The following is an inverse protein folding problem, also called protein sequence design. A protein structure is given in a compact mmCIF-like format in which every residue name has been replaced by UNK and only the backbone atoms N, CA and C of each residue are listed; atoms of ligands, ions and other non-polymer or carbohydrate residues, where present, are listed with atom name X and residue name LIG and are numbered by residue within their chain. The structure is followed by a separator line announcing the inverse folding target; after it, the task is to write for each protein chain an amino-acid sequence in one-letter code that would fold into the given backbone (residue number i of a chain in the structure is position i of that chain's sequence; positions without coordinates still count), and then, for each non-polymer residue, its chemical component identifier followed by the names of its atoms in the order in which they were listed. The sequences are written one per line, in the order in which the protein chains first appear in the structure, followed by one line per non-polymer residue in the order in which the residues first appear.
data_IF_159917653766
#
_entry.id   IF_159917653766
#
_cell.length_a   1.000
_cell.length_b   1.000
_cell.length_c   1.000
_cell.angle_alpha   90.00
_cell.angle_beta   90.00
_cell.angle_gamma   90.00
#
_symmetry.space_group_name_H-M   'P 1'
#
loop_
_entity.id
_entity.type
_entity.pdbx_description
1 polymer ?
#
# COMPACT_ATOMS: atom_id res chain seq x y z
N UNK A 1 -21.61 33.62 6.42
CA UNK A 1 -21.30 32.90 4.81
C UNK A 1 -21.15 31.86 5.63
N UNK A 2 -22.69 31.06 5.27
CA UNK A 2 -22.97 29.43 5.82
C UNK A 2 -22.62 28.75 4.82
N UNK A 3 -21.35 27.94 4.61
CA UNK A 3 -21.20 27.35 3.93
C UNK A 3 -22.53 25.90 3.69
N UNK A 4 -23.61 26.24 2.49
CA UNK A 4 -24.57 25.34 2.58
C UNK A 4 -24.33 24.06 2.19
N UNK A 5 -24.84 23.04 3.55
CA UNK A 5 -24.65 21.45 3.55
C UNK A 5 -24.62 20.69 2.35
N UNK A 6 -25.34 21.41 1.10
CA UNK A 6 -26.06 21.05 -0.05
C UNK A 6 -24.34 20.57 -0.90
N UNK A 7 -23.64 21.42 -0.67
CA UNK A 7 -22.28 21.57 -1.51
C UNK A 7 -21.61 20.09 -1.26
N UNK A 8 -21.17 20.35 0.38
CA UNK A 8 -20.68 19.03 0.94
C UNK A 8 -21.19 17.75 0.35
N UNK A 9 -22.31 17.68 0.05
CA UNK A 9 -22.89 16.59 -0.33
C UNK A 9 -22.50 16.10 -1.85
N UNK A 10 -23.12 17.67 -2.53
CA UNK A 10 -22.31 17.27 -4.19
C UNK A 10 -20.70 16.77 -4.24
N UNK A 11 -19.96 17.54 -3.39
CA UNK A 11 -19.09 16.63 -3.62
C UNK A 11 -18.48 15.18 -3.16
N UNK A 12 -18.96 14.94 -2.12
CA UNK A 12 -19.31 13.29 -1.16
C UNK A 12 -19.69 11.97 -2.68
N UNK A 13 -20.63 13.20 -2.94
CA UNK A 13 -21.38 12.11 -4.23
C UNK A 13 -20.56 11.92 -5.41
N UNK A 14 -19.88 13.21 -5.65
CA UNK A 14 -18.85 12.99 -6.53
C UNK A 14 -17.66 12.49 -6.47
N UNK A 15 -17.29 11.80 -5.19
CA UNK A 15 -16.28 11.33 -4.74
C UNK A 15 -16.51 9.89 -4.91
N UNK A 16 -17.67 9.56 -4.30
CA UNK A 16 -18.41 8.38 -4.38
C UNK A 16 -19.19 7.55 -5.96
N UNK A 17 -19.13 8.54 -6.54
CA UNK A 17 -19.25 8.04 -7.78
C UNK A 17 -18.00 7.78 -8.80
N UNK A 18 -16.80 8.21 -8.52
CA UNK A 18 -15.94 8.12 -9.04
C UNK A 18 -14.66 7.14 -8.74
N UNK A 19 -15.16 6.72 -7.42
CA UNK A 19 -14.54 5.09 -6.57
C UNK A 19 -15.02 3.88 -7.44
N UNK A 20 -14.09 3.60 -8.54
CA UNK A 20 -14.38 2.73 -9.16
C UNK A 20 -13.42 1.52 -8.22
N UNK A 21 -13.83 0.48 -8.17
CA UNK A 21 -13.29 -0.35 -7.02
C UNK A 21 -12.82 -1.11 -7.87
N UNK A 22 -11.63 -0.70 -8.65
CA UNK A 22 -10.48 -1.36 -8.93
C UNK A 22 -9.58 -2.84 -8.15
N UNK A 23 -9.82 -3.75 -7.95
CA UNK A 23 -9.32 -4.56 -7.66
C UNK A 23 -8.05 -5.18 -8.59
N UNK A 24 -7.33 -3.92 -8.16
CA UNK A 24 -5.76 -3.82 -8.92
C UNK A 24 -5.10 -5.37 -8.37
N UNK A 25 -4.98 -6.17 -9.07
CA UNK A 25 -4.08 -7.67 -8.96
C UNK A 25 -2.64 -6.86 -7.80
N UNK A 26 -2.78 -6.52 -7.00
CA UNK A 26 -1.62 -6.12 -6.33
C UNK A 26 -0.81 -7.62 -5.59
N UNK A 27 0.43 -7.38 -5.79
CA UNK A 27 0.89 -8.56 -5.61
C UNK A 27 1.37 -7.78 -3.62
N UNK A 28 0.48 -8.36 -3.17
CA UNK A 28 0.52 -8.85 -1.44
C UNK A 28 1.28 -9.51 -0.64
N UNK A 29 1.81 -8.97 0.26
CA UNK A 29 2.92 -10.11 0.75
C UNK A 29 2.65 -9.45 2.27
N UNK A 30 3.08 -10.62 3.14
CA UNK A 30 2.91 -10.14 4.89
C UNK A 30 4.18 -10.51 5.16
N UNK A 31 3.84 -9.32 6.48
CA UNK A 31 5.42 -9.59 6.60
C UNK A 31 5.40 -10.46 8.26
N UNK A 32 6.50 -11.52 8.21
CA UNK A 32 6.89 -11.94 8.71
C UNK A 32 7.94 -11.79 10.06
N UNK A 33 8.56 -10.72 9.79
CA UNK A 33 9.58 -10.70 11.36
C UNK A 33 9.70 -9.09 10.50
N UNK A 34 9.85 -8.73 11.74
CA UNK A 34 10.58 -7.20 11.25
C UNK A 34 11.82 -6.67 12.45
N UNK A 35 13.26 -6.39 11.92
CA UNK A 35 14.24 -6.00 13.05
C UNK A 35 15.18 -5.59 12.37
N UNK A 36 15.83 -4.20 13.21
CA UNK A 36 17.05 -3.09 12.75
C UNK A 36 16.47 -2.73 11.38
N UNK A 37 15.37 -1.87 11.28
CA UNK A 37 14.91 -1.37 10.28
C UNK A 37 14.59 -2.63 8.81
N UNK A 38 15.14 -3.41 9.09
CA UNK A 38 14.60 -5.03 7.65
C UNK A 38 13.41 -5.83 7.91
N UNK A 39 12.35 -5.20 7.22
CA UNK A 39 11.09 -6.14 7.39
C UNK A 39 11.46 -7.55 6.22
N UNK A 40 10.95 -8.86 6.86
CA UNK A 40 11.13 -10.07 6.21
C UNK A 40 9.41 -10.32 5.45
N UNK A 41 9.32 -10.17 4.57
CA UNK A 41 7.87 -10.23 3.74
C UNK A 41 7.89 -11.66 2.75
N UNK A 42 6.83 -12.47 3.34
CA UNK A 42 6.86 -13.70 2.51
C UNK A 42 5.46 -13.38 1.73
N UNK A 43 5.85 -13.67 0.25
CA UNK A 43 4.66 -13.25 -1.07
C UNK A 43 5.40 -12.57 -1.86
N UNK A 44 4.99 -11.25 -2.27
CA UNK A 44 5.39 -10.08 -3.06
C UNK A 44 6.21 -11.08 -4.48
N UNK A 45 5.72 -12.17 -5.23
CA UNK A 45 6.10 -12.74 -5.95
C UNK A 45 6.73 -12.09 -7.47
N UNK A 46 6.18 -11.02 -7.60
CA UNK A 46 6.23 -10.24 -8.78
C UNK A 46 6.72 -9.12 -8.48
N UNK A 47 7.59 -8.53 -7.15
CA UNK A 47 8.29 -7.29 -6.73
C UNK A 47 9.58 -6.84 -7.09
N UNK A 48 10.23 -6.04 -7.76
CA UNK A 48 11.48 -5.75 -8.49
C UNK A 48 12.26 -5.50 -7.00
N UNK A 49 13.54 -5.51 -7.65
CA UNK A 49 14.72 -5.14 -6.65
C UNK A 49 14.71 -3.98 -6.47
N UNK A 50 15.01 -2.97 -5.46
CA UNK A 50 14.66 -1.57 -5.68
C UNK A 50 13.60 -1.11 -6.18
N UNK A 51 12.33 -2.02 -5.59
CA UNK A 51 10.92 -1.40 -6.01
C UNK A 51 10.55 -0.79 -4.41
N UNK A 52 9.59 0.27 -4.49
CA UNK A 52 9.46 0.73 -3.37
C UNK A 52 7.82 0.05 -2.93
N UNK A 53 8.08 -0.32 -1.60
CA UNK A 53 6.89 -1.12 -1.38
C UNK A 53 6.03 -0.58 -0.27
N UNK A 54 4.72 -0.26 -0.13
CA UNK A 54 3.86 0.29 0.97
C UNK A 54 3.29 -0.93 1.91
N UNK A 55 3.71 -0.11 3.03
CA UNK A 55 2.72 -1.36 4.25
C UNK A 55 1.53 -0.35 4.47
N UNK A 56 0.45 -1.46 3.91
CA UNK A 56 -0.93 -1.16 4.29
C UNK A 56 -1.46 -0.99 5.74
N UNK A 57 -0.61 -1.23 6.63
CA UNK A 57 -1.37 -0.94 7.84
C UNK A 57 -0.89 0.34 8.59
N UNK A 58 0.06 1.23 8.04
CA UNK A 58 0.85 2.32 8.52
C UNK A 58 0.90 3.27 7.79
N UNK A 59 0.92 3.10 6.35
CA UNK A 59 0.89 3.73 5.47
C UNK A 59 2.69 4.27 4.94
N UNK A 60 3.24 3.37 5.48
CA UNK A 60 4.93 3.68 5.54
C UNK A 60 5.36 3.10 3.90
N UNK A 61 6.27 3.32 3.58
CA UNK A 61 7.24 3.13 2.45
C UNK A 61 8.41 2.54 2.78
N UNK A 62 8.83 1.16 2.20
CA UNK A 62 9.98 0.57 2.42
C UNK A 62 10.42 0.57 0.98
N UNK A 63 11.88 -0.14 0.97
CA UNK A 63 12.62 -0.61 -0.43
C UNK A 63 13.02 -1.72 -0.39
N UNK A 64 12.59 -2.34 -1.24
CA UNK A 64 12.45 -3.62 -1.51
C UNK A 64 14.12 -4.11 -2.34
N UNK A 65 14.66 -4.54 -0.86
CA UNK A 65 16.32 -4.67 -1.11
C UNK A 65 16.65 -6.36 -1.52
N UNK A 66 16.54 -7.13 -0.80
CA UNK A 66 16.58 -8.47 -1.40
C UNK A 66 15.75 -9.47 -1.75
N UNK A 67 15.54 -10.10 -2.58
CA UNK A 67 14.92 -11.12 -3.20
C UNK A 67 15.11 -12.59 -3.10
N UNK A 68 14.43 -12.93 -2.08
CA UNK A 68 14.62 -14.46 -2.18
C UNK A 68 13.62 -15.32 -2.74
N UNK A 69 13.70 -16.94 -2.89
CA UNK A 69 12.57 -17.75 -3.18
C UNK A 69 11.30 -17.34 -3.02
N UNK A 70 11.66 -17.59 -1.23
CA UNK A 70 10.17 -17.49 -0.91
C UNK A 70 9.55 -16.43 0.50
N UNK A 71 10.85 -14.71 0.03
CA UNK A 71 10.98 -13.55 1.18
C UNK A 71 11.04 -12.79 0.24
N UNK A 72 11.44 -11.22 0.76
CA UNK A 72 11.87 -10.48 0.59
C UNK A 72 12.24 -9.59 1.79
N UNK A 73 13.23 -9.18 1.50
CA UNK A 73 14.06 -7.54 2.61
C UNK A 73 13.40 -6.57 1.94
N UNK A 74 12.71 -5.84 2.77
CA UNK A 74 11.85 -4.66 2.65
C UNK A 74 12.38 -3.71 3.88
N UNK A 75 14.12 -2.13 3.25
CA UNK A 75 14.49 -1.86 4.25
C UNK A 75 13.12 -0.66 4.65
N UNK A 76 13.08 -0.45 5.87
CA UNK A 76 12.22 0.41 6.43
C UNK A 76 12.58 1.94 6.64
#
# INVERSE_FOLDING_TARGET
MVVRANEIGDILKREIAGFDQQMTVANVGTVVDVGDGIAQVYGLSQVAANELVEFTKDGTIGLAFNLAADSVGVIV
#
